data_IF_356804446234
#
_entry.id   IF_356804446234
#
_cell.length_a   1.000
_cell.length_b   1.000
_cell.length_c   1.000
_cell.angle_alpha   90.00
_cell.angle_beta   90.00
_cell.angle_gamma   90.00
#
_symmetry.space_group_name_H-M   'P 1'
#
loop_
_entity.id
_entity.type
_entity.pdbx_description
1 polymer ?
#
# COMPACT_ATOMS: atom_id res chain seq x y z
N UNK A 1 -9.75 -4.05 52.73
CA UNK A 1 -9.28 -2.79 51.69
C UNK A 1 -8.11 -3.78 51.72
N UNK A 2 -7.17 -4.30 52.24
CA UNK A 2 -6.55 -5.51 51.81
C UNK A 2 -6.46 -6.90 51.23
N UNK A 3 -7.62 -6.94 51.94
CA UNK A 3 -7.88 -8.89 51.36
C UNK A 3 -8.88 -8.18 49.59
N UNK A 4 -9.70 -7.08 49.14
CA UNK A 4 -10.05 -6.61 47.98
C UNK A 4 -9.10 -6.55 47.13
N UNK A 5 -7.94 -5.84 47.39
CA UNK A 5 -6.64 -5.91 46.66
C UNK A 5 -6.15 -6.72 46.10
N UNK A 6 -5.64 -7.55 46.97
CA UNK A 6 -5.24 -8.94 47.01
C UNK A 6 -6.29 -9.98 45.67
N UNK A 7 -7.84 -9.93 45.85
CA UNK A 7 -8.91 -10.33 44.89
C UNK A 7 -8.25 -9.75 43.62
N UNK A 8 -8.26 -8.53 43.64
CA UNK A 8 -8.32 -7.73 42.09
C UNK A 8 -7.22 -8.03 41.55
N UNK A 9 -5.83 -7.89 41.90
CA UNK A 9 -5.07 -8.72 41.63
C UNK A 9 -4.30 -10.05 41.11
N UNK A 10 -5.81 -11.00 42.07
CA UNK A 10 -6.01 -12.68 41.51
C UNK A 10 -6.63 -12.41 39.97
N UNK A 11 -7.49 -11.41 40.00
CA UNK A 11 -8.17 -11.42 38.84
C UNK A 11 -7.59 -11.02 37.39
N UNK A 12 -6.86 -9.75 38.14
CA UNK A 12 -6.48 -9.01 36.98
C UNK A 12 -5.32 -9.96 36.59
N UNK A 13 -4.24 -10.40 37.24
CA UNK A 13 -3.36 -11.72 36.71
C UNK A 13 -4.09 -12.94 35.97
N UNK A 14 -5.26 -13.59 36.33
CA UNK A 14 -5.68 -14.66 35.48
C UNK A 14 -6.39 -14.28 34.15
N UNK A 15 -7.07 -12.66 34.30
CA UNK A 15 -7.09 -11.84 32.68
C UNK A 15 -5.78 -11.95 31.79
N UNK A 16 -4.73 -11.55 32.29
CA UNK A 16 -3.70 -11.49 31.93
C UNK A 16 -2.74 -12.91 31.33
N UNK A 17 -2.90 -13.82 32.23
CA UNK A 17 -2.75 -15.52 31.54
C UNK A 17 -3.49 -15.99 30.59
N UNK A 18 -4.95 -15.10 30.80
CA UNK A 18 -6.08 -15.98 29.49
C UNK A 18 -5.84 -15.37 28.22
N UNK A 19 -5.55 -13.80 28.30
CA UNK A 19 -5.28 -12.65 27.50
C UNK A 19 -4.02 -13.73 26.51
N UNK A 20 -2.86 -14.13 27.17
CA UNK A 20 -1.77 -14.31 26.68
C UNK A 20 -2.36 -15.93 26.02
N UNK A 21 -2.82 -16.97 26.93
CA UNK A 21 -2.98 -18.34 26.55
C UNK A 21 -3.91 -18.01 24.85
N UNK A 22 -4.54 -17.04 25.39
CA UNK A 22 -5.81 -16.94 23.67
C UNK A 22 -4.89 -16.58 22.52
N UNK A 23 -3.46 -15.22 22.97
CA UNK A 23 -3.13 -14.81 21.62
C UNK A 23 -2.14 -15.95 21.24
N UNK A 24 -1.98 -17.17 22.08
CA UNK A 24 -0.92 -17.71 21.71
C UNK A 24 -1.71 -19.49 21.16
N UNK A 25 -3.43 -19.15 20.91
CA UNK A 25 -4.16 -19.85 20.13
C UNK A 25 -4.40 -19.21 18.67
N UNK A 26 -4.52 -17.58 18.62
CA UNK A 26 -4.61 -16.97 17.67
C UNK A 26 -3.43 -17.25 16.39
N UNK A 27 -1.91 -17.94 16.62
CA UNK A 27 -0.92 -17.70 15.87
C UNK A 27 -0.99 -19.17 15.36
N UNK A 28 -0.61 -19.11 13.92
CA UNK A 28 -0.89 -19.99 13.11
C UNK A 28 0.50 -21.31 13.68
N UNK A 29 0.14 -22.78 13.83
CA UNK A 29 1.46 -23.33 13.71
C UNK A 29 2.67 -23.85 12.51
N UNK A 30 3.21 -24.51 13.07
CA UNK A 30 4.37 -25.11 12.06
C UNK A 30 3.52 -26.40 11.54
N UNK A 31 3.72 -25.56 9.82
CA UNK A 31 3.18 -26.61 9.26
C UNK A 31 3.66 -28.13 9.53
N UNK A 32 2.56 -29.34 9.54
CA UNK A 32 2.87 -30.77 9.64
C UNK A 32 2.41 -32.00 7.97
N UNK A 33 2.81 -32.93 8.33
CA UNK A 33 2.42 -33.94 7.41
C UNK A 33 0.79 -33.36 6.81
N UNK A 34 0.15 -33.22 7.94
CA UNK A 34 -1.59 -33.39 7.73
C UNK A 34 -1.89 -31.84 7.62
N UNK A 35 -2.17 -31.21 6.65
CA UNK A 35 -2.15 -30.10 6.12
C UNK A 35 -3.71 -29.76 5.81
N UNK A 36 -4.83 -29.44 7.23
CA UNK A 36 -6.09 -29.36 7.05
C UNK A 36 -6.13 -28.28 6.30
N UNK A 37 -7.57 -28.39 5.69
CA UNK A 37 -8.76 -27.04 4.78
C UNK A 37 -9.45 -25.94 5.78
N UNK A 38 -8.90 -24.68 5.36
CA UNK A 38 -9.57 -23.92 6.59
C UNK A 38 -8.75 -23.14 7.38
N UNK A 39 -7.54 -24.09 7.54
CA UNK A 39 -6.55 -23.32 8.78
C UNK A 39 -5.34 -22.95 8.14
N UNK A 40 -4.49 -21.71 9.00
CA UNK A 40 -4.05 -21.57 8.74
C UNK A 40 -2.21 -22.33 9.33
N UNK A 41 -1.25 -22.23 8.37
CA UNK A 41 0.24 -22.87 9.16
C UNK A 41 0.93 -21.78 8.47
N UNK A 42 2.35 -21.72 9.53
CA UNK A 42 3.43 -21.52 9.46
C UNK A 42 4.42 -22.74 8.51
N UNK A 43 5.31 -22.35 6.82
CA UNK A 43 5.72 -22.88 6.55
C UNK A 43 6.91 -22.24 6.77
N UNK A 44 8.35 -23.00 7.62
CA UNK A 44 9.42 -22.19 7.82
C UNK A 44 10.47 -22.30 6.69
N UNK A 45 11.44 -21.57 6.64
CA UNK A 45 11.95 -21.48 5.50
C UNK A 45 13.77 -21.98 6.10
N UNK A 46 14.13 -22.90 5.89
CA UNK A 46 15.17 -23.04 6.71
C UNK A 46 16.45 -22.88 6.30
N UNK A 47 17.51 -22.30 7.31
CA UNK A 47 18.32 -21.34 7.13
C UNK A 47 18.15 -19.91 7.56
N UNK A 48 16.82 -19.45 7.15
CA UNK A 48 16.57 -18.34 6.81
C UNK A 48 16.47 -17.94 8.21
N UNK A 49 17.08 -16.42 8.77
CA UNK A 49 15.99 -15.59 9.63
C UNK A 49 15.71 -14.03 9.33
N UNK A 50 14.54 -13.64 10.17
CA UNK A 50 14.61 -12.05 9.93
C UNK A 50 15.77 -11.68 10.96
N UNK A 51 16.18 -9.89 10.47
CA UNK A 51 16.81 -9.32 11.56
C UNK A 51 17.32 -9.46 12.79
N UNK A 52 16.39 -9.83 13.70
CA UNK A 52 16.28 -10.00 14.96
C UNK A 52 16.87 -12.11 15.30
N UNK A 53 17.29 -12.54 13.98
CA UNK A 53 17.53 -13.83 14.67
C UNK A 53 16.56 -14.61 14.71
N UNK A 54 14.94 -14.11 14.41
CA UNK A 54 13.90 -15.38 14.44
C UNK A 54 13.90 -16.31 13.42
N UNK A 55 13.29 -17.19 13.15
CA UNK A 55 12.91 -18.01 12.00
C UNK A 55 11.89 -17.83 11.15
N UNK A 56 12.45 -17.23 9.85
CA UNK A 56 11.89 -16.84 8.64
C UNK A 56 10.89 -17.96 8.45
N UNK A 57 9.45 -17.74 8.22
CA UNK A 57 8.38 -18.52 7.33
C UNK A 57 7.74 -17.44 6.66
N UNK A 58 6.80 -17.74 6.10
CA UNK A 58 5.35 -17.42 4.88
C UNK A 58 4.14 -18.68 5.59
N UNK A 59 3.02 -18.01 5.45
CA UNK A 59 1.43 -18.33 5.65
C UNK A 59 1.22 -19.38 4.68
N UNK A 60 0.65 -20.24 4.95
CA UNK A 60 -0.36 -21.10 4.23
C UNK A 60 -1.73 -21.68 4.92
N UNK A 61 -2.87 -21.19 4.17
CA UNK A 61 -4.57 -21.66 4.42
C UNK A 61 -4.61 -22.17 2.94
N UNK A 62 -4.93 -23.63 3.19
CA UNK A 62 -5.74 -24.47 2.32
C UNK A 62 -7.31 -23.91 1.49
N UNK A 63 -7.69 -23.72 0.91
CA UNK A 63 -8.73 -23.43 0.50
C UNK A 63 -9.71 -24.49 -0.04
N UNK A 64 -10.85 -24.65 -0.10
CA UNK A 64 -11.61 -25.59 -0.98
C UNK A 64 -12.07 -26.05 -2.24
N UNK A 65 -11.55 -24.64 -3.11
CA UNK A 65 -11.47 -23.91 -4.47
C UNK A 65 -10.18 -24.35 -4.64
N UNK A 66 -9.67 -24.36 -6.09
CA UNK A 66 -8.52 -24.67 -7.31
C UNK A 66 -8.76 -22.95 -7.66
N UNK A 67 -8.33 -22.15 -6.51
CA UNK A 67 -7.95 -20.51 -6.57
C UNK A 67 -7.13 -20.39 -5.02
N UNK A 68 -5.97 -19.52 -5.72
CA UNK A 68 -4.91 -19.08 -4.77
C UNK A 68 -4.53 -17.55 -4.77
N UNK A 69 -4.36 -16.95 -3.86
CA UNK A 69 -4.30 -15.59 -3.65
C UNK A 69 -2.70 -15.77 -2.50
N UNK A 70 -1.71 -15.13 -3.73
CA UNK A 70 -0.23 -14.70 -3.02
C UNK A 70 -0.44 -13.29 -2.37
N UNK A 71 -0.47 -12.93 -0.91
CA UNK A 71 -0.45 -11.70 -1.00
C UNK A 71 0.92 -11.28 0.08
N UNK A 72 1.78 -10.72 -0.32
CA UNK A 72 2.44 -9.77 0.10
C UNK A 72 2.41 -8.66 0.87
N UNK A 73 2.79 -8.70 2.22
CA UNK A 73 2.57 -7.89 3.42
C UNK A 73 3.31 -6.71 2.91
N UNK A 74 2.41 -5.32 3.60
CA UNK A 74 3.48 -4.38 3.90
C UNK A 74 4.52 -4.36 5.15
N UNK A 75 5.05 -2.82 5.08
CA UNK A 75 5.49 -2.46 6.30
C UNK A 75 6.92 -1.60 5.97
N UNK A 76 6.88 -0.52 5.25
CA UNK A 76 7.60 0.67 5.17
C UNK A 76 8.31 0.44 4.09
N UNK A 77 9.74 1.38 4.25
CA UNK A 77 11.41 0.96 3.45
C UNK A 77 12.30 1.55 4.15
N UNK A 78 13.22 1.13 3.67
CA UNK A 78 14.65 1.33 3.91
C UNK A 78 15.39 1.39 2.81
N UNK A 79 16.04 3.03 2.76
CA UNK A 79 16.71 3.53 1.94
C UNK A 79 17.85 4.02 1.39
N UNK A 80 18.75 3.92 3.35
CA UNK A 80 19.89 4.95 3.47
C UNK A 80 19.88 4.04 4.51
N UNK A 81 21.31 4.31 5.39
CA UNK A 81 21.88 4.43 6.69
C UNK A 81 20.68 4.95 7.81
N UNK A 82 20.52 5.95 7.39
CA UNK A 82 19.49 6.76 8.74
C UNK A 82 18.16 5.76 8.56
N UNK A 83 17.46 5.42 7.86
CA UNK A 83 15.97 4.40 7.59
C UNK A 83 16.93 3.15 7.96
N UNK A 84 17.46 2.61 7.85
CA UNK A 84 18.27 1.15 8.78
C UNK A 84 18.52 1.26 9.95
N UNK A 85 18.91 2.04 10.07
CA UNK A 85 18.90 2.96 11.83
C UNK A 85 18.05 2.70 12.72
N UNK A 86 16.89 3.55 11.91
CA UNK A 86 15.33 4.39 12.86
C UNK A 86 14.25 3.02 12.32
N UNK A 87 14.94 1.93 12.28
CA UNK A 87 13.65 0.68 12.11
C UNK A 87 12.22 0.82 12.39
N UNK A 88 11.83 1.51 13.49
CA UNK A 88 10.55 1.70 14.19
C UNK A 88 9.88 2.43 13.60
N UNK A 89 10.37 3.19 13.37
CA UNK A 89 9.91 4.62 12.37
C UNK A 89 9.61 4.49 10.58
N UNK A 90 10.60 3.51 10.14
CA UNK A 90 10.33 3.23 8.88
C UNK A 90 9.75 2.06 8.43
N UNK A 91 10.31 1.32 8.57
CA UNK A 91 9.77 -0.26 8.19
C UNK A 91 9.97 -1.41 9.35
N UNK A 92 9.27 -2.66 9.59
CA UNK A 92 9.18 -3.61 10.45
C UNK A 92 10.25 -4.25 9.92
N UNK A 93 11.01 -4.64 10.96
CA UNK A 93 11.81 -5.84 11.04
C UNK A 93 12.16 -6.91 11.71
N UNK A 94 10.60 -6.99 12.22
CA UNK A 94 10.63 -8.32 13.22
C UNK A 94 9.47 -9.02 13.20
N UNK A 95 9.76 -10.48 12.62
CA UNK A 95 8.52 -11.22 12.05
C UNK A 95 7.46 -11.38 13.33
N UNK A 96 7.79 -11.21 14.04
CA UNK A 96 6.33 -11.54 15.14
C UNK A 96 5.64 -10.43 15.12
N UNK A 97 5.53 -9.01 14.39
CA UNK A 97 4.61 -7.94 14.36
C UNK A 97 3.55 -8.80 13.18
N UNK A 98 4.32 -9.25 12.44
CA UNK A 98 3.43 -10.25 11.29
C UNK A 98 2.53 -11.51 11.84
N UNK A 99 2.63 -12.19 12.60
CA UNK A 99 1.83 -13.17 13.15
C UNK A 99 0.53 -13.10 13.12
N UNK A 100 0.03 -12.18 13.49
CA UNK A 100 -1.47 -11.70 13.28
C UNK A 100 -2.12 -11.67 12.06
N UNK A 101 -1.56 -10.87 11.35
CA UNK A 101 -1.58 -9.94 9.96
C UNK A 101 -2.99 -11.27 9.22
N UNK A 102 -2.57 -12.50 9.03
CA UNK A 102 -3.77 -13.32 8.83
C UNK A 102 -4.93 -13.65 9.27
N UNK A 103 -5.51 -12.54 10.30
CA UNK A 103 -6.92 -12.43 10.74
C UNK A 103 -7.56 -11.35 10.50
N UNK A 104 -6.86 -10.49 9.57
CA UNK A 104 -7.25 -9.32 9.00
C UNK A 104 -7.54 -9.22 8.05
N UNK A 105 -8.29 -8.02 7.10
CA UNK A 105 -8.44 -7.63 5.95
C UNK A 105 -8.66 -8.66 4.78
N UNK A 106 -7.79 -8.69 3.87
CA UNK A 106 -8.07 -9.86 3.02
C UNK A 106 -8.20 -11.74 3.16
N UNK A 107 -6.98 -11.82 4.04
CA UNK A 107 -7.45 -12.73 4.67
C UNK A 107 -8.11 -13.38 5.90
N UNK A 108 -8.55 -12.37 6.50
CA UNK A 108 -9.77 -12.36 7.44
C UNK A 108 -10.55 -13.26 7.04
N UNK A 109 -10.71 -14.68 8.19
CA UNK A 109 -11.59 -15.62 7.77
C UNK A 109 -12.90 -14.86 9.06
N UNK A 110 -14.09 -14.98 7.80
CA UNK A 110 -15.52 -13.67 7.89
C UNK A 110 -16.13 -14.47 6.99
N UNK A 111 -17.51 -15.12 7.39
CA UNK A 111 -18.80 -15.29 6.34
C UNK A 111 -18.92 -14.52 5.29
N UNK A 112 -18.27 -12.95 5.43
CA UNK A 112 -18.92 -12.09 4.17
C UNK A 112 -18.01 -11.87 3.25
N UNK A 113 -16.41 -12.52 3.36
CA UNK A 113 -15.69 -12.62 2.34
C UNK A 113 -15.11 -13.57 1.81
N UNK A 114 -15.57 -13.06 0.28
CA UNK A 114 -15.39 -13.81 -0.46
C UNK A 114 -14.05 -14.76 -1.26
N UNK A 115 -13.39 -14.60 -0.13
CA UNK A 115 -12.14 -15.56 -0.80
C UNK A 115 -11.63 -16.55 0.42
N UNK A 116 -12.74 -16.85 1.23
CA UNK A 116 -12.10 -17.51 2.35
C UNK A 116 -12.36 -19.30 1.93
N UNK A 117 -12.47 -19.70 0.64
CA UNK A 117 -12.73 -20.90 0.29
C UNK A 117 -10.86 -21.02 -1.09
N UNK A 118 -10.55 -20.03 -0.99
CA UNK A 118 -9.27 -19.79 -1.93
C UNK A 118 -7.76 -20.04 -0.72
N UNK A 119 -6.98 -20.74 -1.44
CA UNK A 119 -6.03 -21.19 -0.74
C UNK A 119 -4.93 -19.58 -1.01
N UNK A 120 -4.77 -19.23 0.46
CA UNK A 120 -3.80 -18.08 0.68
C UNK A 120 -2.01 -18.49 0.67
N UNK A 121 -1.64 -17.65 0.18
CA UNK A 121 -0.38 -18.12 0.39
C UNK A 121 0.21 -16.05 1.11
N UNK A 122 0.22 -15.91 2.50
CA UNK A 122 0.68 -14.92 2.81
C UNK A 122 2.54 -14.83 3.23
N UNK A 123 3.02 -13.60 2.58
CA UNK A 123 4.66 -13.76 2.38
C UNK A 123 4.59 -12.40 3.30
N UNK A 124 5.24 -12.72 4.62
CA UNK A 124 5.83 -11.42 5.74
C UNK A 124 7.03 -10.58 5.31
N UNK A 125 7.20 -9.32 5.63
CA UNK A 125 7.54 -8.16 4.82
C UNK A 125 8.57 -8.27 6.66
N UNK A 126 10.04 -7.74 6.21
CA UNK A 126 11.00 -8.20 7.10
C UNK A 126 11.67 -6.95 6.69
N UNK A 127 12.23 -6.33 5.20
CA UNK A 127 13.72 -6.28 4.98
C UNK A 127 13.80 -5.16 4.42
N UNK A 128 12.45 -3.96 4.60
CA UNK A 128 12.74 -3.07 4.26
C UNK A 128 12.75 -2.11 2.27
N UNK A 129 12.60 -3.43 1.80
CA UNK A 129 13.18 -3.32 0.33
C UNK A 129 12.49 -3.88 -0.84
N UNK A 130 11.21 -3.95 -0.42
CA UNK A 130 9.96 -4.28 -1.33
C UNK A 130 9.79 -5.58 -1.72
N UNK A 131 10.26 -6.44 -1.03
CA UNK A 131 10.61 -8.02 -1.29
C UNK A 131 11.41 -8.60 -2.36
N UNK A 132 12.31 -7.29 -3.06
CA UNK A 132 13.09 -6.99 -4.67
C UNK A 132 14.58 -7.15 -3.90
N UNK A 133 15.32 -6.79 -3.05
CA UNK A 133 16.44 -6.51 -2.73
C UNK A 133 17.50 -7.78 -2.47
N UNK A 134 18.98 -8.07 -3.34
CA UNK A 134 19.89 -8.98 -2.86
C UNK A 134 20.77 -8.87 -2.02
N UNK A 135 20.80 -7.47 -1.21
CA UNK A 135 22.18 -7.30 0.03
C UNK A 135 22.32 -7.86 0.62
N UNK A 136 22.76 -9.18 0.85
CA UNK A 136 23.56 -9.37 1.65
C UNK A 136 24.28 -9.55 2.97
N UNK A 137 25.26 -8.17 1.97
CA UNK A 137 26.52 -7.86 2.45
C UNK A 137 26.25 -6.57 3.37
N UNK A 138 25.26 -5.79 3.63
CA UNK A 138 24.77 -4.40 4.27
C UNK A 138 24.79 -5.02 6.04
N UNK A 139 25.86 -4.45 6.83
CA UNK A 139 25.51 -4.59 8.15
C UNK A 139 24.66 -4.10 8.90
N UNK A 140 23.60 -3.45 8.48
CA UNK A 140 22.80 -2.79 9.27
C UNK A 140 21.74 -3.14 8.84
N UNK A 141 21.45 -3.82 7.51
CA UNK A 141 20.58 -4.09 7.76
C UNK A 141 19.83 -5.28 6.35
N UNK A 142 20.33 -6.56 6.25
CA UNK A 142 20.20 -7.52 5.22
C UNK A 142 18.60 -7.61 4.16
N UNK A 143 19.38 -6.49 3.12
CA UNK A 143 18.04 -6.41 2.14
C UNK A 143 17.83 -7.51 1.07
N UNK A 144 16.75 -8.29 1.93
CA UNK A 144 17.17 -9.85 1.25
C UNK A 144 15.93 -10.73 0.42
N UNK A 145 15.18 -9.31 0.14
CA UNK A 145 13.62 -9.41 -0.04
C UNK A 145 13.11 -10.31 -1.22
N UNK A 146 14.12 -10.28 -2.11
CA UNK A 146 14.04 -11.46 -3.90
C UNK A 146 14.93 -12.67 -3.02
N UNK A 147 15.65 -12.84 -2.48
CA UNK A 147 16.36 -14.15 -2.36
C UNK A 147 15.31 -14.87 -1.24
N UNK A 148 14.34 -14.05 -0.20
CA UNK A 148 13.60 -14.73 0.40
C UNK A 148 12.07 -15.38 -0.68
N UNK A 149 11.88 -14.05 -1.54
CA UNK A 149 10.84 -14.70 -2.26
C UNK A 149 11.08 -16.13 -3.37
N UNK A 150 11.83 -15.90 -3.59
CA UNK A 150 12.39 -17.12 -4.33
C UNK A 150 12.34 -18.41 -3.76
N UNK A 151 13.06 -18.17 -2.61
CA UNK A 151 13.07 -19.34 -1.68
C UNK A 151 11.62 -20.14 -1.21
N UNK A 152 10.54 -19.41 -0.77
CA UNK A 152 9.24 -18.98 -1.07
C UNK A 152 8.54 -19.59 -1.89
N UNK A 153 8.73 -18.89 -2.83
CA UNK A 153 7.92 -19.71 -4.48
C UNK A 153 8.45 -21.00 -4.69
N UNK A 154 9.83 -21.42 -4.66
CA UNK A 154 9.88 -22.39 -4.69
C UNK A 154 9.59 -23.87 -3.90
N UNK A 155 9.39 -23.04 -2.28
CA UNK A 155 8.15 -24.18 -1.53
C UNK A 155 7.04 -23.82 -1.80
N UNK A 156 6.19 -23.12 -2.27
CA UNK A 156 4.81 -22.92 -2.49
C UNK A 156 4.51 -23.89 -3.49
N UNK A 157 5.45 -24.09 -4.56
CA UNK A 157 5.62 -25.51 -5.69
C UNK A 157 5.28 -26.43 -5.26
N UNK A 158 5.75 -26.85 -4.08
CA UNK A 158 5.02 -28.09 -3.38
C UNK A 158 3.92 -28.26 -2.73
N UNK A 159 3.47 -27.23 -2.73
CA UNK A 159 1.34 -27.03 -2.33
C UNK A 159 1.11 -26.68 -2.94
N UNK A 160 1.04 -26.15 -4.43
CA UNK A 160 0.06 -25.40 -5.71
C UNK A 160 0.61 -26.13 -6.83
N UNK A 161 -0.33 -26.52 -7.77
CA UNK A 161 0.53 -27.10 -8.71
C UNK A 161 -0.25 -26.16 -10.16
N UNK A 162 -1.07 -25.95 -10.52
CA UNK A 162 -1.95 -25.37 -11.64
C UNK A 162 -3.61 -24.65 -10.85
N UNK A 163 -3.67 -23.73 -9.85
CA UNK A 163 -4.96 -22.85 -9.61
C UNK A 163 -5.28 -22.35 -11.06
N UNK A 164 -7.15 -22.84 -10.89
CA UNK A 164 -8.27 -21.89 -11.94
C UNK A 164 -7.58 -21.05 -12.06
N UNK A 165 -7.83 -19.96 -10.55
CA UNK A 165 -7.78 -18.78 -10.35
C UNK A 165 -6.17 -18.41 -9.64
N UNK A 166 -5.56 -17.35 -10.03
CA UNK A 166 -4.26 -16.69 -9.43
C UNK A 166 -4.83 -15.05 -9.49
N UNK A 167 -4.63 -14.64 -7.99
CA UNK A 167 -4.51 -13.46 -7.71
C UNK A 167 -3.02 -13.26 -6.83
N UNK A 168 -2.12 -12.47 -7.58
CA UNK A 168 -1.53 -11.83 -6.41
C UNK A 168 -1.09 -10.30 -6.03
N UNK A 169 -1.11 -10.40 -5.03
CA UNK A 169 -1.77 -9.02 -4.44
C UNK A 169 -0.80 -8.89 -3.00
N UNK A 170 -0.53 -7.39 -2.57
CA UNK A 170 -0.14 -6.48 -1.45
C UNK A 170 -0.90 -5.70 -1.63
N UNK A 171 -0.61 -4.82 -0.07
CA UNK A 171 -0.89 -3.51 0.09
C UNK A 171 0.56 -3.06 0.67
N UNK A 172 0.93 -1.63 0.15
CA UNK A 172 2.20 -0.72 1.10
C UNK A 172 3.33 -1.24 0.38
N UNK A 173 4.33 -1.37 0.82
CA UNK A 173 5.12 -2.56 0.52
C UNK A 173 5.18 -3.45 -0.15
N UNK A 174 4.07 -4.30 -0.10
CA UNK A 174 3.32 -5.38 -0.43
C UNK A 174 3.03 -5.11 -2.10
N UNK A 175 2.08 -3.93 -2.10
CA UNK A 175 1.71 -3.39 -3.14
C UNK A 175 2.69 -3.42 -4.13
N UNK A 176 4.02 -2.82 -3.39
CA UNK A 176 5.15 -2.63 -4.37
C UNK A 176 5.36 -3.46 -5.23
N UNK A 177 5.47 -4.93 -4.10
CA UNK A 177 6.25 -6.48 -4.53
C UNK A 177 5.09 -6.77 -5.64
N UNK A 178 3.54 -6.83 -5.18
CA UNK A 178 2.62 -7.26 -6.43
C UNK A 178 2.97 -6.77 -7.87
N UNK A 179 3.21 -5.44 -7.96
CA UNK A 179 3.45 -4.66 -9.25
C UNK A 179 4.71 -5.68 -9.82
N UNK A 180 5.62 -5.52 -9.17
CA UNK A 180 6.55 -5.53 -9.77
C UNK A 180 7.48 -7.47 -9.77
N UNK A 181 6.51 -8.16 -9.13
CA UNK A 181 6.88 -9.40 -9.00
C UNK A 181 5.96 -10.81 -9.50
N UNK A 182 4.41 -10.52 -9.39
CA UNK A 182 3.54 -10.77 -10.47
C UNK A 182 3.96 -10.86 -12.08
N UNK A 183 5.20 -10.46 -12.79
CA UNK A 183 5.40 -10.80 -14.14
C UNK A 183 6.34 -12.16 -14.15
N UNK A 184 7.05 -12.56 -12.84
CA UNK A 184 7.94 -13.64 -12.60
C UNK A 184 7.15 -15.04 -12.08
N UNK A 185 6.07 -14.34 -10.77
CA UNK A 185 5.21 -15.48 -10.43
C UNK A 185 4.19 -16.03 -12.23
N UNK A 186 3.40 -15.02 -12.25
CA UNK A 186 3.10 -15.61 -13.66
C UNK A 186 3.67 -16.33 -14.68
N UNK A 187 5.05 -15.99 -15.45
CA UNK A 187 5.83 -16.70 -15.87
C UNK A 187 6.70 -17.55 -15.81
N UNK A 188 7.44 -17.87 -14.68
CA UNK A 188 8.71 -18.83 -13.91
C UNK A 188 7.73 -20.02 -13.12
N UNK A 189 6.77 -19.60 -12.48
CA UNK A 189 6.13 -20.45 -11.92
C UNK A 189 4.44 -20.86 -11.50
N UNK A 190 3.73 -19.66 -12.69
CA UNK A 190 2.26 -20.31 -12.40
C UNK A 190 1.71 -20.07 -14.20
N UNK A 191 3.01 -20.24 -15.51
CA UNK A 191 2.54 -19.97 -16.71
C UNK A 191 1.36 -20.56 -17.09
N UNK A 192 0.81 -21.69 -16.73
CA UNK A 192 -0.08 -22.30 -17.36
C UNK A 192 -1.36 -21.76 -16.55
N UNK A 193 -1.46 -21.24 -15.64
CA UNK A 193 -2.79 -20.60 -15.17
C UNK A 193 -3.67 -19.31 -16.31
N UNK A 194 -4.34 -19.53 -16.25
CA UNK A 194 -5.75 -18.99 -17.28
C UNK A 194 -6.30 -17.97 -16.73
N UNK A 195 -6.47 -17.68 -15.32
CA UNK A 195 -7.11 -16.68 -15.04
C UNK A 195 -6.21 -16.04 -13.66
N UNK A 196 -5.56 -15.18 -14.56
CA UNK A 196 -4.66 -14.22 -14.13
C UNK A 196 -4.46 -12.85 -13.44
N UNK A 197 -4.85 -12.33 -12.51
CA UNK A 197 -5.04 -11.23 -11.96
C UNK A 197 -3.43 -10.87 -10.87
N UNK A 198 -3.66 -9.31 -10.48
CA UNK A 198 -2.93 -8.63 -10.00
C UNK A 198 -3.92 -7.78 -9.43
N UNK A 199 -3.28 -7.35 -7.94
CA UNK A 199 -4.15 -6.42 -7.61
C UNK A 199 -2.90 -5.37 -6.13
N UNK A 200 -3.12 -4.56 -6.54
CA UNK A 200 -1.76 -3.43 -6.01
C UNK A 200 -2.71 -2.76 -4.81
N UNK A 201 -2.02 -2.23 -3.74
CA UNK A 201 -3.07 -1.93 -2.61
C UNK A 201 -2.16 -0.27 -2.17
N UNK A 202 -2.46 0.59 -2.41
CA UNK A 202 -1.85 1.81 -1.65
C UNK A 202 -0.46 2.09 -1.80
N UNK A 203 0.05 1.64 -3.08
CA UNK A 203 1.39 2.26 -3.48
C UNK A 203 1.74 3.11 -4.86
N UNK A 204 2.10 4.25 -4.19
CA UNK A 204 2.13 5.23 -4.90
C UNK A 204 3.34 6.09 -3.97
N UNK A 205 4.85 6.14 -4.93
CA UNK A 205 6.10 6.67 -4.30
C UNK A 205 6.52 7.40 -5.83
N UNK A 206 7.04 8.34 -5.46
CA UNK A 206 7.69 9.12 -7.11
C UNK A 206 8.86 9.48 -6.51
N UNK A 207 9.96 8.66 -7.37
CA UNK A 207 10.65 9.54 -6.94
C UNK A 207 11.77 9.32 -8.37
N UNK A 208 12.91 10.11 -8.44
CA UNK A 208 14.09 10.16 -9.22
C UNK A 208 15.06 9.04 -8.77
N UNK A 209 15.23 9.03 -7.64
CA UNK A 209 16.28 7.96 -6.87
C UNK A 209 16.33 6.56 -7.18
N UNK A 210 15.43 6.26 -7.67
CA UNK A 210 14.46 4.51 -7.50
C UNK A 210 15.17 4.08 -8.23
N UNK A 211 16.13 4.39 -9.75
CA UNK A 211 17.31 3.33 -10.34
C UNK A 211 18.55 3.40 -9.11
N UNK A 212 19.15 4.18 -8.27
CA UNK A 212 20.17 4.27 -7.36
C UNK A 212 19.91 2.96 -6.16
N UNK A 213 18.43 3.32 -5.65
CA UNK A 213 17.92 2.58 -4.48
C UNK A 213 18.05 0.92 -5.15
N UNK A 214 17.37 1.03 -6.30
CA UNK A 214 17.48 -0.77 -6.80
C UNK A 214 18.44 -1.32 -7.03
N UNK A 215 19.27 -0.20 -7.60
CA UNK A 215 21.33 -0.71 -7.95
C UNK A 215 22.15 -0.87 -7.08
N UNK A 216 22.09 0.22 -5.99
CA UNK A 216 23.32 0.25 -5.39
C UNK A 216 22.85 0.08 -4.05
N UNK A 217 21.81 0.38 -3.56
CA UNK A 217 21.18 0.09 -1.86
C UNK A 217 20.77 -1.50 -2.05
N UNK A 218 19.71 -1.55 -2.39
CA UNK A 218 18.90 -3.37 -2.29
C UNK A 218 20.05 -3.99 -3.61
N UNK A 219 20.62 -3.61 -4.28
CA UNK A 219 21.02 -4.88 -5.13
C UNK A 219 20.18 -5.58 -5.39
N UNK A 220 19.03 -4.76 -6.25
CA UNK A 220 18.05 -5.87 -6.88
C UNK A 220 18.18 -6.71 -8.17
N UNK A 221 17.83 -7.43 -8.57
CA UNK A 221 18.09 -8.14 -9.59
C UNK A 221 18.45 -7.19 -11.02
N UNK A 222 18.49 -7.25 -12.21
CA UNK A 222 19.10 -6.67 -12.97
C UNK A 222 18.21 -6.33 -14.08
N UNK A 223 17.23 -7.94 -14.36
CA UNK A 223 15.92 -7.94 -15.28
C UNK A 223 14.90 -7.02 -14.41
N UNK A 224 15.02 -6.52 -12.96
CA UNK A 224 13.90 -5.63 -12.29
C UNK A 224 14.35 -4.26 -12.53
N UNK A 225 15.86 -4.06 -12.44
CA UNK A 225 16.08 -2.71 -12.51
C UNK A 225 15.94 -2.21 -13.71
N UNK A 226 16.06 -2.98 -14.97
CA UNK A 226 15.81 -2.64 -16.36
C UNK A 226 14.47 -2.18 -16.51
N UNK A 227 13.51 -2.47 -15.84
CA UNK A 227 12.29 -2.33 -16.25
C UNK A 227 11.79 -0.62 -15.87
N UNK A 228 12.73 -0.36 -14.57
CA UNK A 228 12.32 1.06 -14.34
C UNK A 228 12.49 2.24 -15.83
N UNK A 229 11.87 2.97 -16.47
CA UNK A 229 11.92 3.84 -17.08
C UNK A 229 11.62 5.26 -16.82
N UNK A 230 10.71 5.72 -15.84
CA UNK A 230 10.09 6.96 -15.18
C UNK A 230 10.46 7.17 -13.54
N UNK A 231 10.50 7.71 -12.90
CA UNK A 231 10.22 8.25 -11.59
C UNK A 231 8.78 7.38 -10.57
N UNK A 232 7.98 6.29 -11.48
CA UNK A 232 7.24 5.84 -10.64
C UNK A 232 6.86 4.65 -11.34
N UNK A 233 7.62 3.90 -10.12
CA UNK A 233 7.98 2.14 -10.07
C UNK A 233 7.19 1.28 -10.37
N UNK A 234 5.95 1.33 -9.53
CA UNK A 234 4.62 0.87 -9.88
C UNK A 234 4.16 1.27 -11.25
N UNK A 235 4.04 2.16 -12.13
CA UNK A 235 3.34 1.99 -12.90
C UNK A 235 4.59 1.45 -14.51
N UNK A 236 6.10 1.74 -14.06
CA UNK A 236 6.99 0.85 -14.99
C UNK A 236 6.63 -0.31 -14.85
N UNK A 237 6.37 -0.96 -14.07
CA UNK A 237 6.34 -2.26 -13.79
C UNK A 237 4.68 -2.76 -14.41
N UNK A 238 4.10 -2.28 -14.18
CA UNK A 238 2.39 -2.73 -14.03
C UNK A 238 2.32 -2.85 -16.19
N UNK A 239 2.93 -1.79 -16.51
CA UNK A 239 3.06 -1.15 -18.26
C UNK A 239 3.94 -2.70 -18.52
N UNK A 240 5.23 -3.02 -17.79
CA UNK A 240 5.91 -4.43 -18.43
C UNK A 240 4.90 -5.61 -18.33
N UNK A 241 4.63 -5.34 -17.37
CA UNK A 241 3.63 -6.94 -17.13
C UNK A 241 2.27 -6.92 -18.08
N UNK A 242 1.74 -5.56 -18.15
CA UNK A 242 0.53 -5.83 -19.61
C UNK A 242 1.10 -5.73 -20.65
N UNK A 243 2.27 -5.37 -20.75
CA UNK A 243 2.75 -5.87 -22.33
C UNK A 243 3.43 -7.13 -22.48
N UNK A 244 3.61 -7.91 -21.56
CA UNK A 244 4.54 -9.25 -21.65
C UNK A 244 3.34 -10.29 -21.16
N UNK A 245 1.97 -9.90 -20.39
CA UNK A 245 0.94 -10.76 -19.69
C UNK A 245 -0.13 -9.96 -20.80
N UNK A 246 -1.36 -10.31 -21.84
CA UNK A 246 -1.77 -9.62 -22.85
C UNK A 246 -2.98 -10.30 -21.84
N UNK A 247 -3.56 -11.03 -21.43
CA UNK A 247 -4.53 -11.98 -20.69
C UNK A 247 -4.63 -11.04 -18.96
N UNK A 248 -3.26 -10.76 -18.52
CA UNK A 248 -3.57 -10.09 -17.10
C UNK A 248 -4.21 -9.24 -16.51
N UNK A 249 -5.20 -9.22 -15.54
CA UNK A 249 -6.12 -8.22 -14.91
C UNK A 249 -5.76 -7.43 -13.88
N UNK A 250 -5.48 -6.32 -14.31
CA UNK A 250 -4.72 -5.01 -13.28
C UNK A 250 -5.68 -4.36 -12.29
N UNK A 251 -5.59 -4.49 -11.37
CA UNK A 251 -6.34 -3.67 -10.17
C UNK A 251 -5.14 -3.03 -9.53
N UNK A 252 -5.47 -1.80 -9.34
CA UNK A 252 -5.43 -0.71 -8.57
C UNK A 252 -5.85 -0.03 -7.75
N UNK A 253 -5.90 -0.02 -6.39
CA UNK A 253 -6.03 0.53 -4.86
C UNK A 253 -5.79 1.59 -4.54
N UNK A 254 -6.39 2.30 -3.96
CA UNK A 254 -5.70 3.57 -3.33
C UNK A 254 -6.86 4.99 -3.02
N UNK A 255 -6.16 4.73 -1.41
CA UNK A 255 -7.48 5.95 -0.91
C UNK A 255 -6.61 7.78 -1.31
N UNK A 256 -7.32 8.55 -1.48
CA UNK A 256 -7.45 9.63 -2.41
C UNK A 256 -6.06 10.66 -1.82
N UNK A 257 -5.80 10.86 -0.87
CA UNK A 257 -4.70 11.20 0.27
C UNK A 257 -4.17 10.62 1.40
N UNK A 258 -3.49 9.21 1.03
CA UNK A 258 -3.29 8.44 1.60
C UNK A 258 -2.33 9.00 2.90
N UNK A 259 -2.17 9.22 3.85
CA UNK A 259 -1.67 9.70 4.97
C UNK A 259 0.12 9.31 5.13
N UNK A 260 0.05 7.28 5.34
CA UNK A 260 0.74 6.90 5.66
C UNK A 260 1.89 7.17 3.53
N UNK A 261 1.65 7.05 2.81
CA UNK A 261 2.31 7.39 1.54
C UNK A 261 3.21 8.30 2.06
N UNK A 262 2.13 9.83 1.66
CA UNK A 262 2.58 11.45 1.84
C UNK A 262 3.83 11.15 2.76
N UNK A 263 4.02 10.64 3.83
CA UNK A 263 5.08 10.70 4.85
C UNK A 263 6.32 10.15 4.30
N UNK A 264 6.37 8.76 3.49
CA UNK A 264 7.44 8.17 2.69
C UNK A 264 7.44 9.26 1.92
N UNK A 265 6.77 9.93 0.94
CA UNK A 265 6.87 10.87 -0.39
C UNK A 265 7.39 12.08 0.55
N UNK A 266 7.46 12.19 1.16
CA UNK A 266 7.93 13.91 2.00
C UNK A 266 9.03 13.69 2.57
N UNK A 267 9.50 12.22 2.67
CA UNK A 267 11.06 11.82 3.26
C UNK A 267 11.65 11.90 1.91
N UNK A 268 11.29 10.70 1.53
CA UNK A 268 12.17 10.90 0.09
C UNK A 268 12.40 12.17 -0.88
N UNK A 269 11.26 13.26 -0.99
CA UNK A 269 11.80 14.34 -1.58
C UNK A 269 12.42 15.35 -0.67
N UNK A 270 12.44 15.11 0.90
CA UNK A 270 12.79 16.49 1.63
C UNK A 270 13.50 16.19 3.06
N UNK A 271 14.14 14.36 3.25
CA UNK A 271 14.52 14.06 4.48
C UNK A 271 13.30 14.06 5.51
N UNK A 272 11.99 14.82 5.37
CA UNK A 272 11.07 14.83 6.18
C UNK A 272 10.09 13.45 6.83
N UNK A 273 9.93 13.15 7.75
CA UNK A 273 9.02 12.16 7.62
C UNK A 273 7.96 12.75 8.22
N UNK A 274 6.98 13.41 7.37
CA UNK A 274 5.83 14.02 8.43
C UNK A 274 4.66 14.03 7.07
N UNK A 275 3.51 14.24 7.33
CA UNK A 275 2.87 14.46 6.33
C UNK A 275 1.50 15.94 6.88
N UNK A 276 0.83 16.70 5.79
CA UNK A 276 0.15 17.43 6.23
C UNK A 276 -1.08 17.90 4.68
N UNK A 277 -1.93 18.62 4.56
CA UNK A 277 -2.70 18.95 3.66
C UNK A 277 -2.26 19.46 2.59
N UNK A 278 -1.09 19.86 2.15
CA UNK A 278 -0.61 20.48 1.11
C UNK A 278 -0.23 19.40 0.54
N UNK A 279 1.30 18.92 1.21
CA UNK A 279 1.38 17.25 0.60
C UNK A 279 0.37 16.22 0.25
N UNK A 280 -1.03 16.48 1.23
CA UNK A 280 -1.75 15.10 0.71
C UNK A 280 -2.20 16.00 -1.10
N UNK A 281 -2.35 17.51 -1.26
CA UNK A 281 -2.33 17.56 -2.31
C UNK A 281 -2.07 17.37 -3.81
N UNK A 282 -0.66 17.30 -3.00
CA UNK A 282 0.55 16.67 -4.28
C UNK A 282 0.36 15.38 -4.71
N UNK A 283 0.28 14.61 -3.00
CA UNK A 283 -0.06 12.95 -3.73
C UNK A 283 -1.08 12.92 -4.48
N UNK A 284 -2.79 13.37 -4.25
CA UNK A 284 -3.35 13.10 -5.86
C UNK A 284 -3.44 13.96 -6.64
N UNK A 285 -2.50 14.89 -6.39
CA UNK A 285 -2.26 15.03 -8.20
C UNK A 285 -1.47 13.86 -9.13
N UNK A 286 -0.53 14.00 -8.42
CA UNK A 286 0.37 12.07 -8.86
C UNK A 286 -0.44 10.67 -8.76
N UNK A 287 -1.25 10.63 -7.77
CA UNK A 287 -2.50 9.80 -8.12
C UNK A 287 -3.21 10.11 -9.68
N UNK A 288 -4.21 11.21 -9.44
CA UNK A 288 -4.53 11.53 -10.87
C UNK A 288 -3.76 11.06 -12.07
N UNK A 289 -2.75 11.58 -11.84
CA UNK A 289 -1.57 11.07 -13.73
C UNK A 289 -1.39 9.42 -13.38
N UNK A 290 -0.98 9.10 -12.29
CA UNK A 290 -0.59 7.44 -12.10
C UNK A 290 -2.60 7.01 -12.74
N UNK A 291 -3.56 7.11 -12.64
CA UNK A 291 -4.92 6.52 -12.84
C UNK A 291 -5.08 6.75 -14.17
N UNK A 292 -5.13 8.06 -14.80
CA UNK A 292 -4.73 8.22 -16.10
C UNK A 292 -4.29 7.43 -17.08
N UNK A 293 -2.44 7.26 -17.00
CA UNK A 293 -1.72 6.15 -17.35
C UNK A 293 -2.19 5.12 -17.13
N UNK A 294 -2.94 4.10 -15.78
CA UNK A 294 -3.45 3.00 -15.49
C UNK A 294 -4.13 2.58 -17.10
N UNK A 295 -5.24 3.70 -16.93
CA UNK A 295 -6.65 3.91 -17.71
C UNK A 295 -6.31 3.19 -18.91
N UNK A 296 -5.41 3.75 -20.03
CA UNK A 296 -4.82 3.44 -20.92
C UNK A 296 -4.00 1.73 -21.21
N UNK A 297 -3.96 1.16 -20.16
CA UNK A 297 -3.83 0.10 -20.27
C UNK A 297 -4.66 -1.40 -20.40
N UNK A 298 -4.67 -2.22 -21.37
CA UNK A 298 -5.77 -2.89 -21.28
C UNK A 298 -6.12 -3.74 -19.99
N UNK A 299 -7.08 -4.22 -19.86
CA UNK A 299 -7.71 -5.01 -18.52
C UNK A 299 -7.78 -4.35 -17.48
N UNK A 300 -7.70 -3.36 -17.46
CA UNK A 300 -7.00 -2.06 -16.23
C UNK A 300 -7.98 -1.61 -15.43
N UNK A 301 -8.67 -1.91 -13.95
CA UNK A 301 -9.44 -1.06 -13.42
C UNK A 301 -8.77 -0.57 -11.81
N UNK A 302 -9.42 0.52 -11.96
CA UNK A 302 -8.88 1.23 -10.60
C UNK A 302 -9.98 1.37 -9.21
N UNK A 303 -9.69 1.20 -8.34
CA UNK A 303 -11.15 1.67 -6.83
C UNK A 303 -10.21 2.88 -6.17
N UNK A 304 -10.77 3.98 -6.52
CA UNK A 304 -10.13 5.04 -5.41
C UNK A 304 -11.35 5.58 -4.71
N UNK A 305 -11.06 5.55 -2.99
CA UNK A 305 -11.71 5.74 -1.99
C UNK A 305 -11.48 7.18 -1.26
N UNK A 306 -12.37 7.55 -0.14
CA UNK A 306 -12.04 8.52 0.77
C UNK A 306 -12.66 8.22 2.02
N UNK A 307 -12.32 8.22 2.82
CA UNK A 307 -11.94 8.47 4.18
C UNK A 307 -11.40 9.60 5.15
N UNK A 308 -11.74 10.67 4.76
CA UNK A 308 -11.21 11.29 5.84
C UNK A 308 -11.22 11.39 7.36
N UNK A 309 -9.95 11.12 7.77
CA UNK A 309 -9.77 11.52 9.12
C UNK A 309 -9.14 12.36 9.44
N UNK A 310 -10.36 13.18 10.28
CA UNK A 310 -9.11 14.50 11.25
C UNK A 310 -9.16 16.01 10.33
N UNK A 311 -9.06 16.83 10.87
CA UNK A 311 -8.71 18.03 10.16
C UNK A 311 -7.59 18.35 9.29
N UNK A 312 -6.61 17.30 9.18
CA UNK A 312 -5.87 17.56 8.27
C UNK A 312 -6.06 16.78 6.64
N UNK A 313 -7.02 16.49 6.71
CA UNK A 313 -8.28 15.88 5.18
C UNK A 313 -7.52 15.05 4.73
N UNK A 314 -6.65 14.24 5.45
CA UNK A 314 -6.15 12.76 5.19
C UNK A 314 -6.27 11.95 5.03
N UNK A 315 -6.37 10.62 4.18
CA UNK A 315 -7.04 9.52 4.29
C UNK A 315 -6.58 8.52 4.65
N UNK A 316 -6.84 7.18 5.27
CA UNK A 316 -6.54 5.90 5.99
C UNK A 316 -5.35 5.45 4.72
N UNK A 317 -4.92 4.63 5.24
CA UNK A 317 -4.09 4.06 4.53
C UNK A 317 -4.01 2.20 4.32
N UNK A 318 -4.00 1.88 3.00
CA UNK A 318 -4.48 -0.08 2.76
C UNK A 318 -6.58 0.22 3.02
N UNK A 319 -6.58 -0.45 2.08
CA UNK A 319 -7.91 -1.58 2.19
C UNK A 319 -7.87 -2.59 2.29
N UNK A 320 -6.93 -3.46 1.40
CA UNK A 320 -7.18 -4.59 1.79
C UNK A 320 -6.37 -5.56 3.25
N UNK A 321 -5.90 -4.76 4.23
CA UNK A 321 -5.09 -5.01 5.29
C UNK A 321 -6.58 -4.43 6.23
N UNK A 322 -7.06 -3.43 5.75
CA UNK A 322 -7.89 -3.23 7.29
C UNK A 322 -9.43 -2.62 6.57
N UNK A 323 -10.27 -3.80 7.10
CA UNK A 323 -11.79 -3.08 6.77
C UNK A 323 -12.51 -3.95 5.27
N UNK A 324 -11.80 -4.70 5.12
CA UNK A 324 -11.68 -5.31 3.54
C UNK A 324 -12.90 -5.51 2.91
N UNK A 325 -14.03 -6.25 3.95
CA UNK A 325 -14.94 -6.91 3.88
C UNK A 325 -15.97 -5.56 4.07
N UNK A 326 -16.10 -5.02 4.95
CA UNK A 326 -16.99 -4.11 4.68
C UNK A 326 -16.87 -2.54 4.15
N UNK A 327 -15.64 -2.18 3.56
CA UNK A 327 -15.37 -0.79 3.07
C UNK A 327 -16.21 -0.99 1.92
N UNK A 328 -16.39 0.24 1.77
CA UNK A 328 -17.56 0.30 0.48
C UNK A 328 -17.20 1.98 0.00
N UNK A 329 -17.31 2.32 -1.37
CA UNK A 329 -17.40 3.27 -2.13
C UNK A 329 -18.50 3.39 -3.41
N UNK A 330 -19.12 4.78 -3.26
CA UNK A 330 -20.65 4.36 -4.04
C UNK A 330 -21.63 3.25 -4.26
N UNK A 331 -21.76 2.49 -3.22
CA UNK A 331 -22.42 1.16 -2.77
C UNK A 331 -21.75 0.02 -2.98
N UNK A 332 -20.24 0.19 -3.69
CA UNK A 332 -19.88 -0.96 -4.28
C UNK A 332 -18.44 -1.22 -2.93
N UNK A 333 -18.54 -2.55 -2.61
CA UNK A 333 -17.75 -2.98 -1.29
C UNK A 333 -16.05 -3.41 -2.20
N UNK A 334 -15.47 -3.32 -1.48
CA UNK A 334 -14.19 -3.54 -2.43
C UNK A 334 -13.93 -4.98 -2.80
N UNK A 335 -14.11 -5.68 -1.59
CA UNK A 335 -14.46 -7.33 -1.94
C UNK A 335 -15.10 -7.80 -3.18
N UNK A 336 -16.34 -6.95 -3.32
CA UNK A 336 -17.26 -7.22 -4.56
C UNK A 336 -16.88 -6.44 -6.16
N UNK A 337 -15.85 -5.48 -6.11
CA UNK A 337 -14.96 -5.02 -6.67
C UNK A 337 -14.30 -5.80 -7.37
N UNK A 338 -13.19 -6.48 -6.41
CA UNK A 338 -12.49 -7.64 -7.04
C UNK A 338 -12.84 -8.86 -7.27
N UNK A 339 -13.34 -9.43 -6.61
CA UNK A 339 -14.45 -10.25 -7.76
C UNK A 339 -15.06 -10.16 -9.12
N UNK A 340 -15.60 -8.78 -8.94
CA UNK A 340 -16.28 -8.18 -10.43
C UNK A 340 -15.36 -8.68 -11.34
N UNK A 341 -13.85 -7.66 -11.21
CA UNK A 341 -12.55 -7.50 -11.72
C UNK A 341 -12.13 -9.48 -12.07
N UNK A 342 -12.17 -10.40 -11.17
CA UNK A 342 -11.69 -11.74 -11.86
C UNK A 342 -12.74 -12.40 -12.49
N UNK A 343 -13.92 -12.26 -12.27
CA UNK A 343 -14.85 -12.61 -13.16
C UNK A 343 -14.91 -11.86 -14.41
N UNK A 344 -14.16 -10.76 -15.33
CA UNK A 344 -14.35 -10.03 -16.03
C UNK A 344 -14.74 -8.95 -16.24
N UNK A 345 -15.60 -8.48 -15.05
CA UNK A 345 -16.52 -7.10 -15.28
C UNK A 345 -15.26 -5.94 -14.74
N UNK A 346 -14.65 -5.60 -15.92
CA UNK A 346 -13.62 -4.51 -15.60
C UNK A 346 -14.25 -2.88 -15.28
N UNK A 347 -14.36 -2.74 -14.48
CA UNK A 347 -15.20 -1.16 -14.20
C UNK A 347 -14.34 -0.50 -12.96
N UNK A 348 -14.23 0.54 -13.31
CA UNK A 348 -13.30 1.65 -12.42
C UNK A 348 -14.04 2.45 -11.50
N UNK A 349 -13.96 2.81 -10.12
CA UNK A 349 -14.47 3.21 -9.06
C UNK A 349 -13.84 4.18 -8.58
N UNK A 350 -14.77 5.48 -7.91
CA UNK A 350 -13.95 6.35 -7.33
C UNK A 350 -13.42 7.51 -8.33
N UNK A 351 -13.64 7.90 -9.94
CA UNK A 351 -13.13 8.97 -10.67
C UNK A 351 -13.57 9.85 -10.16
N UNK A 352 -14.96 10.21 -10.27
CA UNK A 352 -15.29 11.44 -9.29
C UNK A 352 -14.41 11.82 -8.36
N UNK A 353 -13.89 11.24 -7.62
CA UNK A 353 -13.07 11.98 -6.53
C UNK A 353 -11.71 12.69 -7.35
N UNK A 354 -11.38 12.49 -8.39
CA UNK A 354 -10.72 13.12 -8.55
C UNK A 354 -11.15 13.88 -9.62
N UNK A 355 -11.75 14.20 -10.06
CA UNK A 355 -12.67 14.89 -11.17
C UNK A 355 -13.50 16.31 -10.53
N UNK A 356 -13.84 15.50 -9.34
CA UNK A 356 -14.81 16.49 -8.27
C UNK A 356 -13.20 17.78 -8.37
N UNK A 357 -12.44 17.56 -7.39
CA UNK A 357 -10.93 18.19 -7.49
C UNK A 357 -10.84 19.00 -8.45
N UNK A 358 -10.69 19.09 -9.83
CA UNK A 358 -10.38 19.33 -10.84
C UNK A 358 -11.92 20.72 -11.16
N UNK A 359 -12.82 20.07 -11.38
CA UNK A 359 -14.17 20.90 -11.32
C UNK A 359 -13.96 21.91 -10.56
N UNK A 360 -14.15 21.55 -9.10
CA UNK A 360 -13.81 22.68 -8.28
C UNK A 360 -12.58 23.53 -8.16
N UNK A 361 -11.92 23.03 -8.49
CA UNK A 361 -10.41 24.24 -8.79
C UNK A 361 -10.76 24.98 -10.05
N UNK A 362 -11.46 24.66 -11.27
CA UNK A 362 -11.78 25.23 -12.81
C UNK A 362 -12.60 26.36 -12.10
N UNK A 363 -13.81 26.27 -10.91
CA UNK A 363 -14.84 26.85 -10.25
C UNK A 363 -14.17 27.70 -9.72
N UNK A 364 -13.23 27.53 -8.52
CA UNK A 364 -12.70 28.87 -7.85
C UNK A 364 -11.74 29.14 -9.02
N UNK A 365 -11.04 28.85 -9.85
CA UNK A 365 -10.56 30.01 -10.64
C UNK A 365 -11.06 31.03 -11.61
N UNK A 366 -12.22 30.08 -12.23
CA UNK A 366 -13.57 31.29 -12.52
C UNK A 366 -13.66 32.30 -11.62
N UNK A 367 -13.76 31.78 -10.44
CA UNK A 367 -14.67 33.16 -9.48
C UNK A 367 -13.38 33.93 -9.00
N UNK A 368 -12.03 33.33 -8.94
CA UNK A 368 -11.33 34.37 -8.63
C UNK A 368 -10.45 35.33 -10.01
N UNK A 369 -10.78 34.72 -10.99
CA UNK A 369 -10.50 35.51 -12.26
C UNK A 369 -12.15 36.66 -12.85
N UNK A 370 -12.98 36.68 -12.20
CA UNK A 370 -14.05 37.01 -12.04
C UNK A 370 -13.69 38.20 -11.25
N UNK A 371 -13.21 37.93 -10.42
CA UNK A 371 -13.20 39.42 -9.15
C UNK A 371 -11.55 40.12 -9.76
N UNK A 372 -10.89 40.10 -10.99
CA UNK A 372 -10.13 40.76 -11.39
C UNK A 372 -9.02 40.95 -10.63
N UNK A 373 -8.34 39.80 -10.57
CA UNK A 373 -6.94 39.51 -9.60
C UNK A 373 -6.42 38.78 -10.68
N UNK A 374 -5.28 39.50 -10.35
CA UNK A 374 -4.15 39.26 -11.75
C UNK A 374 -3.50 37.44 -11.35
N UNK A 375 -3.74 36.98 -12.83
CA UNK A 375 -3.07 35.67 -12.76
C UNK A 375 -1.46 35.16 -12.46
N UNK A 376 -0.39 36.06 -13.22
CA UNK A 376 0.90 36.28 -13.21
C UNK A 376 1.32 36.06 -11.56
N UNK A 377 0.30 36.80 -10.58
CA UNK A 377 0.94 36.35 -9.60
C UNK A 377 0.16 35.45 -8.89
N UNK A 378 -0.70 34.94 -9.09
CA UNK A 378 -1.18 32.98 -8.66
C UNK A 378 -0.33 32.45 -8.88
N UNK A 379 0.49 32.41 -10.11
CA UNK A 379 1.07 31.18 -11.11
C UNK A 379 2.33 31.20 -10.63
N UNK A 380 3.24 32.34 -9.60
CA UNK A 380 3.98 32.24 -9.06
C UNK A 380 4.06 31.48 -7.30
N UNK A 381 2.58 31.51 -7.24
CA UNK A 381 2.59 31.14 -5.38
C UNK A 381 2.26 29.83 -5.72
N UNK A 382 1.81 28.91 -6.25
CA UNK A 382 1.17 27.90 -6.68
C UNK A 382 0.40 27.14 -5.37
N UNK A 383 1.98 26.83 -4.53
CA UNK A 383 1.45 25.86 -2.97
C UNK A 383 0.29 27.06 -2.12
N UNK A 384 0.57 28.24 -1.96
CA UNK A 384 -0.19 28.79 -1.43
C UNK A 384 -1.37 29.21 -1.82
N UNK A 385 -1.68 29.05 -3.30
CA UNK A 385 -2.71 29.76 -3.55
C UNK A 385 -4.08 28.32 -3.74
N UNK A 386 -3.12 27.32 -4.45
CA UNK A 386 -3.69 26.03 -3.95
C UNK A 386 -4.32 25.58 -2.40
N UNK A 387 -3.39 25.93 -1.81
CA UNK A 387 -4.00 25.97 -0.14
C UNK A 387 -5.21 26.61 0.58
N UNK A 388 -5.47 28.33 0.04
CA UNK A 388 -6.48 28.68 -0.02
C UNK A 388 -7.41 28.42 -0.79
N UNK A 389 -7.38 28.36 -2.25
CA UNK A 389 -8.57 27.04 -3.06
C UNK A 389 -9.29 25.67 -2.45
N UNK A 390 -8.22 25.67 -1.51
CA UNK A 390 -8.45 23.84 -0.95
C UNK A 390 -9.03 24.29 0.36
N UNK A 391 -9.06 24.94 1.07
CA UNK A 391 -9.59 25.59 2.05
C UNK A 391 -11.26 26.35 1.60
N UNK A 392 -11.45 26.99 0.95
CA UNK A 392 -12.49 27.51 0.69
C UNK A 392 -13.34 26.32 -0.15
N UNK A 393 -12.65 25.41 -0.74
CA UNK A 393 -13.38 24.41 -1.66
C UNK A 393 -14.44 23.51 -0.22
N UNK A 394 -13.41 23.18 1.32
CA UNK A 394 -13.44 22.66 1.79
C UNK A 394 -14.17 23.32 3.31
N UNK A 395 -14.55 24.56 2.70
CA UNK A 395 -16.50 25.50 2.93
C UNK A 395 -15.23 26.22 4.69
N UNK A 396 -14.08 26.20 5.17
CA UNK A 396 -13.23 26.43 5.92
C UNK A 396 -12.78 27.45 5.91
N UNK A 397 -11.92 27.89 4.93
CA UNK A 397 -12.76 29.67 4.91
C UNK A 397 -14.06 30.01 4.77
N UNK A 398 -14.58 30.84 5.56
CA UNK A 398 -15.39 31.72 5.52
C UNK A 398 -15.58 32.93 4.47
N UNK A 399 -16.43 33.69 3.89
CA UNK A 399 -16.13 34.54 2.84
C UNK A 399 -15.88 35.89 3.27
N UNK A 400 -14.82 35.72 4.61
CA UNK A 400 -14.25 36.93 4.45
C UNK A 400 -12.76 37.04 3.68
N UNK A 401 -12.84 36.54 2.79
CA UNK A 401 -11.66 36.14 1.38
C UNK A 401 -11.59 37.94 0.72
N UNK A 402 -12.40 38.41 0.33
CA UNK A 402 -12.51 39.74 -0.53
C UNK A 402 -11.22 41.02 0.12
N UNK A 403 -11.45 40.60 1.64
CA UNK A 403 -10.86 41.61 2.42
C UNK A 403 -9.35 41.11 2.56
N UNK A 404 -9.14 39.73 2.51
CA UNK A 404 -8.14 38.83 3.14
C UNK A 404 -6.99 39.01 1.81
N UNK A 405 -7.39 38.67 0.47
CA UNK A 405 -6.73 38.59 -0.77
C UNK A 405 -6.09 39.90 -0.96
N UNK A 406 -6.98 41.36 -0.46
CA UNK A 406 -6.62 42.79 -0.78
C UNK A 406 -5.59 43.57 0.17
N UNK A 407 -5.65 42.67 1.26
CA UNK A 407 -4.40 43.44 2.40
C UNK A 407 -3.38 42.77 2.06
N UNK A 408 -3.08 41.19 1.43
CA UNK A 408 -2.06 40.64 1.10
C UNK A 408 -1.21 41.42 -0.13
N UNK A 409 -2.14 41.50 -0.83
CA UNK A 409 -1.78 42.41 -1.97
C UNK A 409 -1.04 43.74 -1.89
N UNK A 410 -1.60 44.59 -0.77
CA UNK A 410 -1.19 45.93 -0.46
C UNK A 410 0.13 45.57 0.38
N UNK A 411 0.56 44.71 1.03
CA UNK A 411 1.50 44.30 2.16
C UNK A 411 2.98 44.55 1.59
N UNK A 412 2.85 43.02 0.05
CA UNK A 412 3.69 42.93 -0.35
C UNK A 412 4.51 43.66 -1.65
N UNK A 413 3.24 44.45 -2.21
CA UNK A 413 4.03 46.01 -2.94
C UNK A 413 4.51 46.66 -2.23
N UNK A 414 4.40 46.89 -0.94
CA UNK A 414 5.68 47.64 -0.03
C UNK A 414 6.49 46.68 0.27
N UNK A 415 7.00 45.69 0.02
CA UNK A 415 8.45 44.82 0.41
C UNK A 415 9.37 44.58 -0.78
N UNK A 416 9.09 45.35 -1.98
CA UNK A 416 9.44 45.23 -2.96
C UNK A 416 10.04 46.94 -3.96
N UNK A 417 9.62 48.00 -3.01
CA UNK A 417 9.59 48.96 -3.67
C UNK A 417 10.48 49.72 -2.42
N UNK A 418 11.65 49.07 -1.70
CA UNK A 418 12.69 49.61 -0.76
C UNK A 418 13.92 48.55 -0.92
#
# INVERSE_FOLDING_TARGET
MKKIVKLMLGVLFFLIVFLLVFVLFLRAPIIKDDYQVGKWYKVLLDGVNDNKGNDYYFLIKKGRENKVIINFYGGGLSINDETALNRKNYYIDNIKYEELNHLVGISKDDKDNPFNDYTFINIPYVTGDFHIGMNSENKLLKQEGYIRFIMIMDKVKEYIDNPEVLLVTGYSAGGFASSILSHTIFNDYFKDVQNKNVLVDASLLISDEWEHILKDVWKSPEFITSRIKTNNIVLDNLKYLSENNKDVKIMYVSSLRDKTLIKYQNYLDNKEFSSNVSLGKTFQNNLEVMVNELLFLPNTSVYIWSDVVGDDFLTTHTITMIDFVNKKYNGIKVSDYIVNVINGDIKSYGMDLLMESKKMKEKVYSELSNMKIDYEVVNHEAATTTLLADKYIEGKIGVRSKSMFMSDKKKRSSIYTR
#
